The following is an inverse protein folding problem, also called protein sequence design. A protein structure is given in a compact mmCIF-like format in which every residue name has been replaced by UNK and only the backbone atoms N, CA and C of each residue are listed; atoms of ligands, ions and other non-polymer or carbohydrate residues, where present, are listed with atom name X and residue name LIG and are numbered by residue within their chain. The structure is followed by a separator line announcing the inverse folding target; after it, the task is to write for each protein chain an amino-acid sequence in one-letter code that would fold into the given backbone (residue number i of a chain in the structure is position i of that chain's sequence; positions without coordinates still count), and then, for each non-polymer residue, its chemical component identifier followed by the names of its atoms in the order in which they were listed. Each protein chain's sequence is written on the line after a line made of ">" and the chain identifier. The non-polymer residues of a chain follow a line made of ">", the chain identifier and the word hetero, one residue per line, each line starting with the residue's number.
data_IF_606531601434
#
_entry.id   IF_606531601434
#
_cell.length_a   1.000
_cell.length_b   1.000
_cell.length_c   1.000
_cell.angle_alpha   90.00
_cell.angle_beta   90.00
_cell.angle_gamma   90.00
#
_symmetry.space_group_name_H-M   'P 1'
#
loop_
_entity.id
_entity.type
_entity.pdbx_description
1 polymer ?
#
# COMPACT_ATOMS: atom_id res chain seq x y z
N UNK A 1 -13.56 -11.78 -36.01
CA UNK A 1 -14.07 -11.34 -35.16
C UNK A 1 -13.51 -9.94 -34.49
N UNK A 2 -15.12 -8.69 -33.92
CA UNK A 2 -13.92 -7.71 -33.37
C UNK A 2 -13.55 -7.75 -31.99
N UNK A 3 -11.92 -7.56 -31.90
CA UNK A 3 -11.82 -7.66 -30.94
C UNK A 3 -12.22 -6.66 -29.52
N UNK A 4 -12.78 -6.44 -28.97
CA UNK A 4 -13.29 -5.32 -27.80
C UNK A 4 -12.19 -5.06 -26.92
N UNK A 5 -11.92 -3.70 -27.13
CA UNK A 5 -10.86 -3.15 -26.11
C UNK A 5 -11.05 -2.31 -25.25
N UNK A 6 -10.86 -2.27 -24.43
CA UNK A 6 -10.52 -1.66 -23.02
C UNK A 6 -10.29 -0.14 -23.16
N UNK A 7 -11.32 1.14 -23.07
CA UNK A 7 -10.25 2.94 -22.76
C UNK A 7 -9.99 2.75 -21.22
N UNK A 8 -10.65 2.11 -20.29
CA UNK A 8 -9.94 1.81 -19.06
C UNK A 8 -10.64 0.52 -17.93
N UNK A 9 -9.50 0.10 -17.87
CA UNK A 9 -9.53 -1.05 -16.20
C UNK A 9 -9.10 -0.36 -15.76
N UNK A 10 -9.97 -0.67 -14.21
CA UNK A 10 -9.80 -0.20 -12.63
C UNK A 10 -9.55 -1.36 -12.03
N UNK A 11 -8.58 -1.43 -11.33
CA UNK A 11 -8.36 -2.28 -9.87
C UNK A 11 -8.21 -1.69 -8.80
N UNK A 12 -9.18 -1.61 -7.95
CA UNK A 12 -9.68 -0.85 -6.49
C UNK A 12 -9.31 -2.40 -5.03
N UNK A 13 -8.16 -2.32 -4.86
CA UNK A 13 -8.41 -2.62 -3.61
C UNK A 13 -8.49 -4.85 -4.00
N UNK A 14 -8.10 -4.84 -4.75
CA UNK A 14 -8.30 -6.08 -5.24
C UNK A 14 -7.05 -7.11 -5.85
N UNK A 15 -5.97 -5.96 -5.88
CA UNK A 15 -4.93 -6.70 -6.76
C UNK A 15 -3.79 -7.37 -5.49
N UNK A 16 -4.17 -7.54 -4.17
CA UNK A 16 -3.16 -7.68 -3.28
C UNK A 16 -3.80 -9.71 -2.75
N UNK A 17 -5.22 -9.93 -3.26
CA UNK A 17 -6.05 -10.94 -3.00
C UNK A 17 -5.74 -12.12 -4.29
N UNK A 18 -4.85 -11.49 -5.79
CA UNK A 18 -4.22 -12.71 -6.39
C UNK A 18 -3.15 -13.14 -6.45
N UNK A 19 -3.31 -14.53 -6.84
CA UNK A 19 -2.19 -15.49 -6.94
C UNK A 19 -1.28 -15.26 -8.07
N UNK A 20 -2.24 -15.19 -9.54
CA UNK A 20 -1.49 -15.49 -10.49
C UNK A 20 -1.46 -13.73 -10.92
N UNK A 21 -0.52 -13.21 -10.41
CA UNK A 21 -0.86 -11.28 -11.23
C UNK A 21 -0.17 -11.07 -12.29
N UNK A 22 1.15 -11.98 -12.51
CA UNK A 22 1.78 -11.87 -14.21
C UNK A 22 0.08 -12.16 -15.28
N UNK A 23 -0.04 -13.09 -14.46
CA UNK A 23 -1.88 -13.45 -16.04
C UNK A 23 -2.45 -12.52 -15.74
N UNK A 24 -2.86 -11.94 -14.78
CA UNK A 24 -3.79 -10.76 -14.89
C UNK A 24 -3.06 -9.71 -15.64
N UNK A 25 -2.10 -9.13 -15.43
CA UNK A 25 -1.06 -8.07 -16.18
C UNK A 25 -1.33 -8.30 -16.68
N UNK A 26 -0.74 -9.65 -17.75
CA UNK A 26 -0.35 -9.90 -19.06
C UNK A 26 -2.34 -9.94 -19.88
N UNK A 27 -3.15 -10.19 -19.25
CA UNK A 27 -4.57 -10.18 -19.50
C UNK A 27 -5.04 -8.50 -19.76
N UNK A 28 -4.36 -7.80 -19.01
CA UNK A 28 -4.95 -6.15 -19.05
C UNK A 28 -4.32 -5.93 -19.88
N UNK A 29 -3.19 -5.78 -20.14
CA UNK A 29 -2.92 -5.65 -21.67
C UNK A 29 -2.77 -6.16 -23.13
N UNK A 30 -3.16 -6.97 -23.07
CA UNK A 30 -3.67 -7.36 -24.23
C UNK A 30 -5.54 -6.79 -24.42
N UNK A 31 -5.93 -6.34 -23.10
CA UNK A 31 -7.24 -6.00 -23.31
C UNK A 31 -7.43 -4.37 -23.31
N UNK A 32 -6.37 -3.69 -23.09
CA UNK A 32 -6.43 -2.13 -22.88
C UNK A 32 -6.33 -2.01 -25.49
N UNK A 33 -6.98 -0.76 -24.88
CA UNK A 33 -7.24 -0.22 -26.23
C UNK A 33 -5.82 1.09 -26.68
N UNK A 34 -5.10 1.25 -27.03
CA UNK A 34 -3.62 1.77 -27.65
C UNK A 34 -3.67 2.86 -26.60
N UNK A 35 -4.42 3.66 -26.67
CA UNK A 35 -4.88 5.03 -25.32
C UNK A 35 -5.56 4.68 -24.19
N UNK A 36 -5.47 3.33 -24.02
CA UNK A 36 -6.51 2.90 -22.52
C UNK A 36 -5.28 2.86 -21.26
N UNK A 37 -6.03 3.05 -20.27
CA UNK A 37 -5.53 3.49 -18.94
C UNK A 37 -6.02 2.76 -18.00
N UNK A 38 -4.44 1.96 -17.26
CA UNK A 38 -5.10 0.72 -16.02
C UNK A 38 -4.51 1.83 -15.00
N UNK A 39 -5.65 1.84 -14.12
CA UNK A 39 -5.97 2.76 -13.14
C UNK A 39 -5.90 1.58 -11.89
N UNK A 40 -4.77 1.91 -11.20
CA UNK A 40 -4.85 1.07 -9.52
C UNK A 40 -4.69 1.64 -8.43
N UNK A 41 -5.86 1.13 -7.48
CA UNK A 41 -5.55 1.84 -6.01
C UNK A 41 -5.31 0.76 -4.97
N UNK A 42 -4.24 0.13 -4.88
CA UNK A 42 -3.96 -0.64 -3.76
C UNK A 42 -3.08 -0.74 -2.99
N UNK A 43 -2.60 -1.54 -1.91
CA UNK A 43 -1.32 -2.16 -1.18
C UNK A 43 -0.32 -3.08 -2.16
N UNK A 44 1.39 -2.54 -1.66
CA UNK A 44 2.29 -2.84 -2.37
C UNK A 44 3.22 -2.53 -1.37
N UNK A 45 2.91 -3.24 -0.15
CA UNK A 45 3.83 -3.01 0.93
C UNK A 45 4.11 -5.27 0.72
N UNK A 46 4.38 -5.43 2.32
CA UNK A 46 5.03 -6.84 2.63
C UNK A 46 3.83 -7.71 2.52
N UNK A 47 3.58 -8.85 2.15
CA UNK A 47 3.17 -9.79 2.39
C UNK A 47 2.55 -9.71 3.34
N UNK A 48 1.31 -10.45 3.22
CA UNK A 48 0.17 -10.47 4.57
C UNK A 48 0.06 -9.42 5.24
N UNK A 49 0.08 -7.93 4.54
CA UNK A 49 -0.14 -6.49 5.29
C UNK A 49 1.35 -6.12 6.19
N UNK A 50 1.86 -7.05 6.30
CA UNK A 50 3.65 -7.12 7.45
C UNK A 50 3.58 -5.52 6.81
N UNK A 51 4.58 -4.81 8.21
CA UNK A 51 5.57 -3.97 7.95
C UNK A 51 6.94 -4.66 7.28
N UNK A 52 7.87 -3.76 6.57
CA UNK A 52 8.79 -3.93 6.91
C UNK A 52 9.79 -3.48 7.99
N UNK A 53 11.32 -4.09 8.04
CA UNK A 53 11.45 -4.59 9.73
C UNK A 53 11.41 -2.43 9.97
N UNK A 54 12.47 -1.67 9.14
CA UNK A 54 12.51 -0.42 8.85
C UNK A 54 11.32 0.47 9.66
N UNK A 55 10.02 0.05 9.08
CA UNK A 55 8.64 0.88 9.39
C UNK A 55 8.04 0.28 10.67
N UNK A 56 8.02 -0.96 11.16
CA UNK A 56 7.62 -1.87 12.35
C UNK A 56 8.36 -1.11 13.32
N UNK A 57 10.08 -1.03 13.56
CA UNK A 57 10.14 -0.10 14.58
C UNK A 57 9.86 1.26 15.02
N UNK A 58 9.35 2.24 14.00
CA UNK A 58 8.81 3.42 13.80
C UNK A 58 7.68 3.05 14.14
N UNK A 59 6.36 2.23 14.19
CA UNK A 59 5.25 2.10 14.69
C UNK A 59 5.14 1.53 16.06
N UNK A 60 6.26 0.64 16.15
CA UNK A 60 6.39 -0.04 17.61
C UNK A 60 6.98 1.32 18.72
N UNK A 61 7.62 2.55 18.41
CA UNK A 61 8.15 3.86 19.15
C UNK A 61 6.92 4.25 19.55
N UNK A 62 5.68 4.58 18.29
CA UNK A 62 4.53 5.39 18.60
C UNK A 62 3.63 4.66 19.60
N UNK A 63 3.45 3.49 19.18
CA UNK A 63 2.64 2.60 19.79
C UNK A 63 2.70 2.39 21.50
N UNK A 64 3.79 2.65 21.75
CA UNK A 64 4.11 3.03 23.32
C UNK A 64 3.92 3.88 24.28
N UNK A 65 3.82 4.83 23.37
CA UNK A 65 3.23 6.33 23.40
C UNK A 65 1.76 6.44 24.11
N UNK A 66 1.19 5.58 23.35
CA UNK A 66 -0.19 5.47 23.49
C UNK A 66 -0.46 4.85 24.67
N UNK A 67 -1.34 5.73 25.79
CA UNK A 67 -2.17 4.72 26.46
C UNK A 67 -2.98 3.54 25.92
N UNK A 68 -2.93 2.66 27.18
CA UNK A 68 -3.60 1.62 27.33
C UNK A 68 -4.90 1.43 26.59
N UNK A 69 -5.83 2.54 26.88
CA UNK A 69 -7.24 2.47 26.18
C UNK A 69 -7.32 2.84 24.54
N UNK A 70 -6.16 3.58 24.10
CA UNK A 70 -6.17 3.50 22.70
C UNK A 70 -5.32 2.16 21.97
N UNK A 71 -4.87 0.95 22.65
CA UNK A 71 -4.25 -0.37 22.06
C UNK A 71 -5.54 -1.00 22.45
N UNK A 72 -6.76 -1.15 21.90
CA UNK A 72 -7.81 -1.91 22.68
C UNK A 72 -8.59 -2.20 20.76
N UNK A 73 -7.82 -3.59 20.23
CA UNK A 73 -8.17 -3.59 18.63
C UNK A 73 -9.54 -3.89 18.71
N UNK A 74 -10.45 -3.05 18.04
CA UNK A 74 -12.33 -2.83 18.02
C UNK A 74 -12.34 -3.98 17.07
N UNK A 75 -11.77 -4.46 15.74
CA UNK A 75 -12.25 -5.74 15.47
C UNK A 75 -12.01 -6.38 15.65
N UNK A 76 -10.79 -7.43 16.04
CA UNK A 76 -10.77 -8.35 16.91
C UNK A 76 -11.07 -8.73 18.55
N UNK A 77 -11.53 -7.16 19.10
CA UNK A 77 -12.23 -7.53 20.55
C UNK A 77 -11.09 -8.14 21.78
N UNK A 78 -9.97 -7.83 21.08
CA UNK A 78 -8.97 -7.91 22.57
C UNK A 78 -7.96 -6.77 22.81
N UNK A 79 -7.55 -6.73 23.71
CA UNK A 79 -6.46 -5.54 24.20
C UNK A 79 -5.07 -6.12 23.90
N UNK A 80 -4.34 -5.08 23.10
CA UNK A 80 -2.93 -5.77 22.48
C UNK A 80 -1.75 -4.98 22.99
N UNK A 81 -1.21 -5.51 24.22
CA UNK A 81 -0.07 -4.20 25.11
C UNK A 81 1.34 -3.65 24.35
N UNK A 82 1.41 -4.91 22.93
CA UNK A 82 2.12 -4.71 21.75
C UNK A 82 1.88 -4.53 20.98
N UNK A 83 2.14 -3.73 19.61
CA UNK A 83 1.85 -4.06 18.16
C UNK A 83 1.95 -5.38 17.43
N UNK A 84 1.34 -5.86 17.22
CA UNK A 84 1.59 -7.25 16.11
C UNK A 84 1.24 -6.94 15.00
N UNK A 85 2.48 -7.37 14.34
CA UNK A 85 2.85 -7.50 12.87
C UNK A 85 2.43 -8.92 12.06
N UNK A 86 0.76 -8.87 12.32
CA UNK A 86 0.42 -10.15 11.73
C UNK A 86 0.27 -10.34 10.25
N UNK A 87 1.03 -11.32 10.09
CA UNK A 87 0.89 -11.84 8.87
C UNK A 87 -0.52 -12.63 8.36
N UNK A 88 -1.17 -12.08 7.26
CA UNK A 88 -3.08 -11.70 6.86
C UNK A 88 -2.79 -12.58 5.89
N UNK A 89 -1.58 -13.29 5.32
CA UNK A 89 -1.72 -14.23 4.20
C UNK A 89 -1.98 -15.65 4.74
N UNK A 90 -1.66 -15.79 5.57
CA UNK A 90 -1.74 -17.25 6.06
C UNK A 90 -2.79 -17.89 6.60
N UNK A 91 -3.79 -16.59 6.46
CA UNK A 91 -4.99 -17.28 7.05
C UNK A 91 -6.29 -17.26 5.59
N UNK A 92 -5.92 -17.05 4.29
CA UNK A 92 -6.35 -17.03 3.19
C UNK A 92 -5.96 -16.31 2.38
N UNK A 93 -6.21 -15.36 1.20
CA UNK A 93 -5.52 -14.69 0.28
C UNK A 93 -5.22 -13.22 0.44
N UNK A 94 -5.30 -12.68 1.75
CA UNK A 94 -4.82 -11.54 1.86
C UNK A 94 -3.52 -11.31 2.14
N UNK A 95 -3.11 -10.01 1.13
CA UNK A 95 -1.77 -9.59 1.21
C UNK A 95 -1.19 -10.52 0.74
N UNK A 96 -1.25 -11.90 -0.27
CA UNK A 96 -0.48 -12.84 -0.16
C UNK A 96 0.18 -12.49 -1.67
N UNK A 97 0.49 -11.76 -2.39
CA UNK A 97 1.48 -11.09 -3.29
C UNK A 97 1.20 -9.90 -3.07
N UNK A 98 1.44 -8.70 -2.01
CA UNK A 98 1.33 -7.53 -2.51
C UNK A 98 2.27 -6.87 -2.65
N UNK A 99 3.84 -7.90 -2.04
CA UNK A 99 4.94 -7.07 -2.59
C UNK A 99 5.40 -6.69 -3.97
N UNK A 100 4.79 -8.02 -4.48
CA UNK A 100 5.35 -8.34 -6.35
C UNK A 100 4.49 -7.43 -7.11
N UNK A 101 3.14 -6.83 -6.58
CA UNK A 101 2.20 -5.73 -7.02
C UNK A 101 3.32 -4.80 -7.74
N UNK A 102 3.51 -4.00 -7.25
CA UNK A 102 4.49 -2.93 -8.13
C UNK A 102 5.56 -3.27 -9.09
N UNK A 103 7.00 -4.07 -8.44
CA UNK A 103 7.85 -4.48 -9.58
C UNK A 103 6.79 -5.24 -10.73
N UNK A 104 5.86 -5.54 -10.32
CA UNK A 104 5.22 -6.48 -11.65
C UNK A 104 4.61 -5.49 -12.56
N UNK A 105 4.09 -4.37 -11.81
CA UNK A 105 3.40 -3.07 -12.75
C UNK A 105 4.61 -2.77 -13.37
N UNK A 106 5.57 -2.21 -12.68
CA UNK A 106 6.97 -1.56 -13.69
C UNK A 106 7.55 -1.90 -14.69
N UNK A 107 7.27 -3.34 -14.60
CA UNK A 107 8.11 -4.04 -15.85
C UNK A 107 6.65 -4.68 -16.82
N UNK A 108 5.70 -4.20 -16.83
CA UNK A 108 4.78 -4.36 -18.32
C UNK A 108 4.03 -3.07 -18.09
N UNK A 109 4.32 -2.36 -17.53
CA UNK A 109 3.46 -0.57 -17.85
C UNK A 109 4.27 0.66 -17.50
N UNK A 110 3.81 1.73 -18.34
CA UNK A 110 4.86 3.14 -18.14
C UNK A 110 3.32 3.65 -16.94
N UNK A 111 4.09 4.71 -16.67
CA UNK A 111 3.10 5.22 -15.12
C UNK A 111 3.09 7.19 -15.88
N UNK A 112 1.80 7.27 -15.72
CA UNK A 112 1.66 8.30 -16.08
C UNK A 112 1.14 9.47 -14.73
N UNK A 113 0.70 8.51 -13.86
CA UNK A 113 0.86 9.07 -12.30
C UNK A 113 1.03 7.87 -11.64
N UNK A 114 1.97 8.27 -10.71
CA UNK A 114 2.37 7.10 -9.19
C UNK A 114 2.38 8.29 -8.42
N UNK A 115 1.02 7.63 -6.91
CA UNK A 115 1.12 8.08 -5.66
C UNK A 115 1.43 7.10 -5.12
N UNK A 116 2.87 7.13 -4.27
CA UNK A 116 2.95 6.07 -3.14
C UNK A 116 2.68 6.90 -1.61
N UNK A 117 2.20 6.48 -0.73
CA UNK A 117 1.56 7.08 0.39
C UNK A 117 1.57 5.64 1.79
N UNK A 118 1.73 6.21 2.66
CA UNK A 118 1.12 5.79 3.97
C UNK A 118 2.21 4.57 4.30
N UNK A 119 2.31 3.95 5.55
CA UNK A 119 3.08 2.98 6.12
C UNK A 119 2.82 3.13 7.44
N UNK A 120 3.72 3.97 7.99
CA UNK A 120 3.15 3.98 9.74
C UNK A 120 2.31 4.67 10.14
N UNK A 121 1.57 5.11 9.33
CA UNK A 121 0.30 5.94 9.78
C UNK A 121 -1.25 4.81 10.33
N UNK A 122 -1.07 3.51 9.03
CA UNK A 122 -2.30 2.81 8.97
C UNK A 122 -2.53 2.07 10.24
N UNK A 123 -1.89 1.68 11.30
CA UNK A 123 -2.28 1.14 12.64
C UNK A 123 -3.14 1.83 13.43
N UNK A 124 -3.07 3.35 13.45
CA UNK A 124 -3.21 4.34 13.66
C UNK A 124 -5.26 4.91 13.33
N UNK A 125 -5.01 4.08 12.03
CA UNK A 125 -6.28 4.72 11.27
C UNK A 125 -7.18 3.78 10.45
N UNK A 126 -6.30 2.46 11.38
CA UNK A 126 -7.64 0.88 10.61
C UNK A 126 -8.62 0.45 11.17
N UNK A 127 -9.29 -0.25 11.04
CA UNK A 127 -10.44 -0.45 11.63
C UNK A 127 -10.43 -1.16 12.85
N UNK A 128 -9.23 -1.66 13.17
CA UNK A 128 -8.63 -1.98 14.38
C UNK A 128 -8.61 -1.25 15.93
N UNK A 129 -8.08 -0.17 15.53
CA UNK A 129 -7.38 0.79 16.59
C UNK A 129 -8.29 2.00 15.96
N UNK A 130 -8.14 2.69 14.96
CA UNK A 130 -8.72 4.16 14.36
C UNK A 130 -9.80 4.65 15.15
N UNK A 131 -10.91 3.76 15.08
CA UNK A 131 -12.12 3.87 16.62
C UNK A 131 -11.70 4.46 17.93
N UNK A 132 -10.56 4.45 18.34
CA UNK A 132 -10.17 4.93 19.74
C UNK A 132 -9.83 6.15 19.60
N UNK A 133 -9.67 6.67 18.43
CA UNK A 133 -9.28 8.09 18.64
C UNK A 133 -10.28 8.74 18.11
N UNK A 134 -10.90 10.08 18.88
CA UNK A 134 -11.68 10.91 18.44
C UNK A 134 -11.39 12.26 17.66
N UNK A 135 -11.72 12.53 16.55
CA UNK A 135 -11.67 13.81 16.05
C UNK A 135 -12.27 15.09 16.75
N UNK A 136 -13.21 15.13 17.43
CA UNK A 136 -13.30 15.69 18.38
C UNK A 136 -12.39 16.21 19.64
N UNK A 137 -11.49 15.34 19.71
CA UNK A 137 -10.44 15.44 21.12
C UNK A 137 -9.15 16.18 20.64
N UNK A 138 -8.50 17.15 21.01
CA UNK A 138 -7.72 17.97 20.17
C UNK A 138 -6.10 16.89 20.64
N UNK A 139 -5.90 16.21 21.63
CA UNK A 139 -5.09 15.93 21.92
C UNK A 139 -5.09 14.00 20.59
N UNK A 140 -5.98 13.93 20.24
CA UNK A 140 -6.15 12.52 19.49
C UNK A 140 -5.60 13.22 18.14
N UNK A 141 -6.17 14.26 17.72
CA UNK A 141 -5.94 15.05 16.45
C UNK A 141 -4.50 15.04 16.48
N UNK A 142 -3.83 15.73 17.39
CA UNK A 142 -2.15 16.09 17.57
C UNK A 142 -1.53 14.95 17.36
N UNK A 143 -1.81 14.08 17.72
CA UNK A 143 -1.23 12.40 17.73
C UNK A 143 -1.49 12.23 16.18
N UNK A 144 -2.32 12.13 15.70
CA UNK A 144 -2.33 11.27 14.55
C UNK A 144 -1.84 12.11 13.59
N UNK A 145 -1.89 13.33 13.63
CA UNK A 145 -0.96 14.96 12.76
C UNK A 145 0.16 14.73 12.78
N UNK A 146 1.08 14.13 13.66
CA UNK A 146 2.34 13.49 14.19
C UNK A 146 2.72 12.72 13.31
N UNK A 147 1.75 11.45 13.45
CA UNK A 147 2.21 10.10 13.32
C UNK A 147 2.46 10.46 11.68
N UNK A 148 0.92 10.93 10.78
CA UNK A 148 1.42 11.06 9.53
C UNK A 148 2.29 12.26 9.01
N UNK A 149 2.88 13.36 10.01
CA UNK A 149 3.97 13.92 9.01
C UNK A 149 5.22 12.84 9.52
N UNK A 150 5.65 12.25 10.47
CA UNK A 150 6.24 11.56 10.48
C UNK A 150 6.60 10.21 9.37
N UNK A 151 5.40 9.73 9.02
CA UNK A 151 5.54 8.85 8.08
C UNK A 151 5.49 9.37 6.33
N UNK A 152 4.91 10.23 6.26
CA UNK A 152 5.26 11.40 5.09
C UNK A 152 6.82 11.86 5.05
N UNK A 153 7.32 11.88 6.19
CA UNK A 153 9.29 12.40 6.08
C UNK A 153 9.78 11.15 5.93
N UNK A 154 9.38 10.18 6.39
CA UNK A 154 10.10 9.25 6.30
C UNK A 154 10.07 8.37 4.50
N UNK A 155 8.63 8.32 4.28
CA UNK A 155 8.93 8.47 3.07
C UNK A 155 9.35 9.31 1.72
N UNK A 156 9.24 10.55 2.44
CA UNK A 156 10.26 11.38 1.42
C UNK A 156 11.65 11.22 1.16
N UNK A 157 12.14 10.95 2.72
CA UNK A 157 13.51 10.36 2.91
C UNK A 157 13.73 9.28 2.16
N UNK A 158 13.18 8.49 1.75
CA UNK A 158 13.24 6.86 1.34
C UNK A 158 13.50 5.82 2.59
N UNK A 159 13.27 6.50 3.92
CA UNK A 159 14.00 5.67 4.70
C UNK A 159 12.86 4.35 5.19
N UNK A 160 11.81 4.47 5.01
CA UNK A 160 10.80 3.56 3.98
C UNK A 160 10.39 3.92 3.14
N UNK A 161 9.38 2.78 2.46
CA UNK A 161 8.68 2.78 1.52
C UNK A 161 7.19 2.68 1.67
N UNK A 162 6.39 2.99 0.61
CA UNK A 162 4.89 3.26 0.95
C UNK A 162 4.78 2.14 0.80
N UNK A 163 3.31 1.96 1.43
CA UNK A 163 2.63 0.78 1.54
C UNK A 163 1.51 0.40 0.87
N UNK A 164 0.88 1.54 0.25
CA UNK A 164 -0.41 2.04 -0.41
C UNK A 164 0.23 2.91 -1.73
N UNK A 165 -0.47 2.58 -2.69
CA UNK A 165 -0.35 3.63 -4.19
C UNK A 165 -1.31 3.62 -4.85
N UNK A 166 -1.79 4.61 -5.57
CA UNK A 166 -2.45 5.18 -6.37
C UNK A 166 -1.53 5.45 -8.10
N UNK A 167 -2.01 4.56 -8.59
CA UNK A 167 -1.29 4.88 -10.13
C UNK A 167 -2.15 4.89 -11.43
N UNK A 168 -1.96 5.45 -12.03
CA UNK A 168 -2.45 5.26 -14.02
C UNK A 168 -1.85 5.44 -14.47
N UNK A 169 -1.57 4.58 -15.32
CA UNK A 169 -0.99 3.36 -16.40
C UNK A 169 -0.98 3.30 -17.52
N UNK A 170 -0.42 3.03 -18.12
CA UNK A 170 -0.42 3.01 -20.01
C UNK A 170 0.43 1.27 -20.68
N UNK A 171 -0.43 1.02 -21.71
CA UNK A 171 0.73 -0.04 -22.24
C UNK A 171 2.05 0.12 -22.24
N UNK A 172 3.15 -0.76 -21.98
CA UNK A 172 4.38 -0.91 -22.35
C UNK A 172 4.88 -0.19 -21.21
N UNK A 173 6.47 -1.09 -21.23
CA UNK A 173 7.19 -0.65 -19.82
C UNK A 173 8.18 0.43 -20.57
N UNK A 174 8.53 0.80 -19.71
CA UNK A 174 9.76 2.43 -19.52
C UNK A 174 10.89 1.94 -19.33
N UNK A 175 11.97 1.00 -19.44
CA UNK A 175 13.30 0.68 -18.51
C UNK A 175 13.51 1.81 -18.25
N UNK A 176 14.23 3.17 -18.48
CA UNK A 176 14.76 4.28 -18.28
C UNK A 176 13.59 5.39 -17.78
N UNK A 177 12.37 4.94 -17.27
CA UNK A 177 11.15 5.82 -17.31
C UNK A 177 12.05 7.04 -15.88
N UNK A 178 11.68 8.50 -16.67
CA UNK A 178 11.53 9.54 -16.15
C UNK A 178 10.13 10.47 -15.51
N UNK A 179 10.19 10.42 -14.24
CA UNK A 179 8.88 10.89 -13.82
C UNK A 179 8.35 9.79 -12.60
N UNK A 180 6.68 9.65 -13.71
CA UNK A 180 6.38 8.96 -12.49
C UNK A 180 6.23 7.14 -12.49
N UNK A 181 7.18 7.05 -13.37
CA UNK A 181 7.51 5.67 -13.47
C UNK A 181 8.80 5.65 -12.78
N UNK A 182 9.72 6.74 -12.72
CA UNK A 182 10.98 6.35 -11.70
C UNK A 182 10.42 6.68 -10.14
N UNK A 183 9.19 8.03 -9.84
CA UNK A 183 9.00 7.34 -9.04
C UNK A 183 8.52 6.21 -8.05
N UNK A 184 7.56 5.72 -9.41
CA UNK A 184 6.98 3.92 -9.01
C UNK A 184 8.28 3.05 -8.76
N UNK A 185 9.31 3.01 -9.33
CA UNK A 185 10.89 2.16 -9.46
C UNK A 185 11.21 2.32 -7.88
N UNK A 186 11.60 3.97 -7.81
CA UNK A 186 12.38 4.40 -6.40
C UNK A 186 11.38 3.74 -4.77
N UNK A 187 10.19 3.35 -5.30
CA UNK A 187 9.12 3.27 -4.10
C UNK A 187 9.12 1.67 -3.72
N UNK A 188 10.18 1.01 -4.88
CA UNK A 188 9.90 -1.27 -4.63
C UNK A 188 11.45 -1.08 -3.53
N UNK A 189 10.62 -1.98 -2.71
CA UNK A 189 11.33 -2.31 -1.38
C UNK A 189 11.85 -3.85 -2.06
N UNK A 190 12.95 -4.33 -2.16
CA UNK A 190 12.94 -5.73 -2.84
C UNK A 190 13.20 -6.67 -1.28
N UNK A 191 12.60 -7.73 -1.40
CA UNK A 191 12.89 -8.43 -0.09
C UNK A 191 14.58 -8.62 -0.09
N UNK A 192 14.93 -8.59 1.64
CA UNK A 192 16.56 -9.21 1.47
C UNK A 192 16.89 -10.83 1.29
#
# INVERSE_FOLDING_TARGET
>A
MSVAFCVSIIAHQSLHHVVALERLFDAVGAALAPHGRFIVSDMIGRNGHQRWPEALVIVRELWRELPSAYRYNRQLKRQEDEFLDWDCSTEGFEGIRAQDILPLLVDRFSFDMFLGFANVIDPFIDRGFGPNFSADSQSDREFIDRVHERDQAEIAAGSIKPRHMFAVMRCGAQPNGIGATAAARAAIRWPD
#
